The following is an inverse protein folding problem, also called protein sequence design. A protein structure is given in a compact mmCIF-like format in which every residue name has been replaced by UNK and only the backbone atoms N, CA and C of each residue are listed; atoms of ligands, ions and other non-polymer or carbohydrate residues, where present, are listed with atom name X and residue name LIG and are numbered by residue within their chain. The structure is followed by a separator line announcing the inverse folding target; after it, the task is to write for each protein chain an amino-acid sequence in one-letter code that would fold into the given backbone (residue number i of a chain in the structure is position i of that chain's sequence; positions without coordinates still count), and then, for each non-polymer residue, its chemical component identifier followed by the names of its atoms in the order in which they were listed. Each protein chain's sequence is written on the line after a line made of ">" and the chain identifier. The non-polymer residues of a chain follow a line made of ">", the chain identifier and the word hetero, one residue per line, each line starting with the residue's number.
data_IF_667751927303
#
_entry.id   IF_667751927303
#
_cell.length_a   1.000
_cell.length_b   1.000
_cell.length_c   1.000
_cell.angle_alpha   90.00
_cell.angle_beta   90.00
_cell.angle_gamma   90.00
#
_symmetry.space_group_name_H-M   'P 1'
#
loop_
_entity.id
_entity.type
_entity.pdbx_description
1 polymer ?
#
# COMPACT_ATOMS: atom_id res chain seq x y z
N UNK A 1 14.84 -5.78 -6.71
CA UNK A 1 13.80 -4.67 -5.98
C UNK A 1 14.33 -3.74 -4.64
N UNK A 2 15.65 -4.53 -4.24
CA UNK A 2 16.82 -3.60 -3.24
C UNK A 2 17.49 -2.60 -3.75
N UNK A 3 17.89 -2.93 -5.12
CA UNK A 3 18.50 -1.93 -5.90
C UNK A 3 17.45 -0.72 -6.35
N UNK A 4 16.26 -1.53 -6.75
CA UNK A 4 15.58 0.10 -7.21
C UNK A 4 14.97 0.90 -6.23
N UNK A 5 15.17 0.16 -4.60
CA UNK A 5 14.79 0.97 -3.95
C UNK A 5 16.06 2.08 -3.10
N UNK A 6 16.97 1.93 -3.60
CA UNK A 6 18.01 2.41 -3.40
C UNK A 6 18.29 3.86 -4.25
N UNK A 7 17.44 3.66 -5.26
CA UNK A 7 17.22 4.69 -6.28
C UNK A 7 16.74 6.07 -6.06
N UNK A 8 16.00 5.80 -4.40
CA UNK A 8 15.34 7.01 -3.86
C UNK A 8 15.83 7.38 -2.72
N UNK A 9 17.26 6.97 -2.29
CA UNK A 9 17.97 7.47 -0.85
C UNK A 9 17.49 8.76 -1.33
N UNK A 10 17.57 9.27 0.24
CA UNK A 10 17.52 10.91 0.43
C UNK A 10 16.47 11.61 -0.44
N UNK A 11 15.53 11.02 -1.09
CA UNK A 11 14.34 11.58 -1.50
C UNK A 11 12.93 11.33 -1.33
N UNK A 12 12.21 11.93 -1.00
CA UNK A 12 11.14 11.97 -0.22
C UNK A 12 9.87 11.00 -1.51
N UNK A 13 9.65 9.95 -0.76
CA UNK A 13 9.03 9.29 -2.03
C UNK A 13 7.46 8.50 -1.62
N UNK A 14 6.41 8.47 -2.66
CA UNK A 14 5.41 7.98 -2.15
C UNK A 14 5.71 6.09 -3.37
N UNK A 15 5.01 5.16 -2.71
CA UNK A 15 5.43 3.74 -3.29
C UNK A 15 4.02 3.83 -3.30
N UNK A 16 3.40 3.53 -4.52
CA UNK A 16 2.04 3.03 -4.73
C UNK A 16 1.83 1.44 -4.76
N UNK A 17 0.82 0.81 -4.59
CA UNK A 17 0.48 -0.79 -4.12
C UNK A 17 1.26 -1.50 -3.09
N UNK A 18 2.41 -1.81 -4.03
CA UNK A 18 3.50 -2.46 -2.94
C UNK A 18 3.16 -3.72 -2.57
N UNK A 19 1.92 -4.44 -3.29
CA UNK A 19 1.46 -5.60 -3.07
C UNK A 19 2.82 -7.25 -3.20
N UNK A 20 3.20 -6.94 -3.72
CA UNK A 20 4.71 -7.47 -3.78
C UNK A 20 6.17 -7.46 -3.00
N UNK A 21 5.93 -6.13 -2.01
CA UNK A 21 6.60 -5.76 -1.29
C UNK A 21 7.16 -6.87 -0.03
N UNK A 22 8.26 -7.27 0.44
CA UNK A 22 8.14 -7.92 1.40
C UNK A 22 9.29 -7.84 2.70
N UNK A 23 10.45 -7.23 2.45
CA UNK A 23 11.26 -6.41 3.13
C UNK A 23 11.01 -4.99 3.31
N UNK A 24 10.32 -4.51 4.18
CA UNK A 24 10.09 -2.81 4.60
C UNK A 24 10.92 -2.26 5.18
N UNK A 25 12.46 -2.85 5.21
CA UNK A 25 13.81 -2.13 5.80
C UNK A 25 14.63 -1.58 4.67
N UNK A 26 13.44 -1.96 3.76
CA UNK A 26 14.75 -1.14 2.35
C UNK A 26 14.26 0.18 2.26
N UNK A 27 13.00 0.59 2.80
CA UNK A 27 12.44 1.94 2.94
C UNK A 27 12.86 2.77 4.08
N UNK A 28 13.01 3.99 3.95
CA UNK A 28 13.28 4.94 4.62
C UNK A 28 12.04 5.53 5.67
N UNK A 29 11.95 5.49 6.45
CA UNK A 29 10.33 5.72 7.24
C UNK A 29 10.23 7.56 7.62
N UNK A 30 11.13 8.11 7.48
CA UNK A 30 11.08 9.32 7.68
C UNK A 30 10.69 9.80 6.03
N UNK A 31 11.47 9.52 4.79
CA UNK A 31 10.90 10.25 3.74
C UNK A 31 10.05 9.12 2.34
N UNK A 32 9.94 7.98 3.06
CA UNK A 32 9.37 6.79 2.45
C UNK A 32 7.75 6.29 3.15
N UNK A 33 7.08 6.61 2.14
CA UNK A 33 5.69 6.30 2.36
C UNK A 33 4.88 5.35 1.21
N UNK A 34 3.66 4.35 1.69
CA UNK A 34 3.03 3.39 1.00
C UNK A 34 1.65 3.83 0.76
N UNK A 35 0.85 4.00 -0.33
CA UNK A 35 -0.32 4.57 -0.65
C UNK A 35 -0.96 2.35 -1.01
N UNK A 36 -1.74 2.16 -0.14
CA UNK A 36 -2.48 1.30 -0.12
C UNK A 36 -3.61 1.53 -1.07
N UNK A 37 -4.24 0.74 -2.48
CA UNK A 37 -5.22 1.14 -3.06
C UNK A 37 -6.17 -0.06 -3.17
N UNK A 38 -6.68 -0.95 -1.96
CA UNK A 38 -7.65 -1.59 -2.06
C UNK A 38 -8.13 -2.77 -2.71
N UNK A 39 -9.04 -1.83 -2.89
CA UNK A 39 -9.53 -2.18 -4.42
C UNK A 39 -8.97 -2.61 -5.49
N UNK A 40 -8.29 -1.87 -5.98
CA UNK A 40 -7.48 -1.87 -7.43
C UNK A 40 -6.67 -3.44 -7.32
N UNK A 41 -5.76 -2.87 -6.32
CA UNK A 41 -4.83 -4.42 -5.93
C UNK A 41 -5.77 -5.27 -5.60
N UNK A 42 -6.91 -5.63 -5.29
CA UNK A 42 -7.32 -6.88 -5.20
C UNK A 42 -7.72 -7.18 -6.50
N UNK A 43 -8.48 -6.46 -7.65
CA UNK A 43 -9.17 -6.74 -9.06
C UNK A 43 -7.81 -6.67 -9.23
N UNK A 44 -6.45 -6.57 -9.52
CA UNK A 44 -6.00 -6.38 -11.16
C UNK A 44 -4.63 -7.33 -10.57
N UNK A 45 -4.43 -7.33 -8.88
CA UNK A 45 -3.07 -8.76 -8.96
C UNK A 45 -3.93 -9.90 -7.75
N UNK A 46 -4.98 -9.66 -7.61
CA UNK A 46 -5.45 -10.53 -6.91
C UNK A 46 -4.80 -10.71 -5.09
N UNK A 47 -4.47 -9.83 -4.98
CA UNK A 47 -3.40 -9.70 -3.77
C UNK A 47 -3.94 -8.55 -3.02
N UNK A 48 -3.42 -8.50 -1.74
CA UNK A 48 -3.43 -7.29 -1.04
C UNK A 48 -2.04 -7.36 -0.78
N UNK A 49 -1.75 -5.64 -0.33
CA UNK A 49 -0.57 -5.26 0.81
C UNK A 49 -0.48 -6.60 1.91
N UNK A 50 0.39 -6.32 2.38
CA UNK A 50 0.43 -6.78 3.70
C UNK A 50 0.73 -6.35 5.00
N UNK A 51 -0.54 -5.87 5.38
CA UNK A 51 -1.08 -4.44 5.91
C UNK A 51 -0.45 -4.66 7.10
N UNK A 52 -0.50 -5.68 8.22
CA UNK A 52 -0.10 -6.11 9.14
C UNK A 52 1.81 -5.50 9.20
N UNK A 53 2.22 -6.37 8.76
CA UNK A 53 3.29 -6.14 8.37
C UNK A 53 4.26 -4.45 8.02
N UNK A 54 3.86 -3.78 7.34
CA UNK A 54 3.33 -2.85 6.92
C UNK A 54 3.16 -1.96 7.63
N UNK A 55 2.45 -2.25 8.60
CA UNK A 55 2.05 -0.86 9.65
C UNK A 55 3.80 -1.61 11.07
N UNK A 56 3.75 -2.43 11.25
CA UNK A 56 4.39 -2.96 11.89
C UNK A 56 5.75 -2.31 11.97
N UNK A 57 6.12 -2.11 10.64
CA UNK A 57 7.39 -1.63 9.97
C UNK A 57 7.67 -0.11 10.66
N UNK A 58 6.33 0.38 10.86
CA UNK A 58 6.46 2.16 11.54
C UNK A 58 6.64 2.98 9.91
N UNK A 59 6.11 2.20 8.75
CA UNK A 59 6.10 3.22 7.51
C UNK A 59 4.72 4.00 7.57
N UNK A 60 4.88 5.56 7.29
CA UNK A 60 3.80 6.07 6.74
C UNK A 60 2.66 5.16 5.62
N UNK A 61 1.43 4.78 5.63
CA UNK A 61 0.24 4.44 5.03
C UNK A 61 -0.49 4.74 4.94
N UNK A 62 -1.28 5.44 3.63
CA UNK A 62 -2.16 5.77 2.97
C UNK A 62 -3.14 5.31 2.50
N UNK A 63 -4.59 5.27 2.37
CA UNK A 63 -5.41 4.19 1.26
C UNK A 63 -5.39 5.77 -0.08
N UNK A 64 -5.59 5.33 -1.38
CA UNK A 64 -5.53 5.55 -2.15
C UNK A 64 -6.27 4.55 -3.19
N UNK A 65 -7.52 5.19 -4.02
CA UNK A 65 -8.85 4.62 -5.12
C UNK A 65 -7.62 4.46 -6.32
N UNK A 66 -6.89 4.45 -6.72
CA UNK A 66 -6.29 4.84 -7.97
C UNK A 66 -7.54 4.94 -9.49
N UNK A 67 -7.26 4.62 -10.42
CA UNK A 67 -8.38 5.19 -11.30
C UNK A 67 -9.55 4.19 -11.79
N UNK A 68 -10.37 4.88 -12.30
CA UNK A 68 -11.85 4.15 -12.44
C UNK A 68 -11.35 3.09 -13.33
N UNK A 69 -10.29 2.73 -14.08
CA UNK A 69 -10.20 1.88 -14.58
C UNK A 69 -9.86 0.23 -14.28
N UNK A 70 -9.79 0.66 -12.26
CA UNK A 70 -9.52 -0.47 -11.51
C UNK A 70 -10.06 -0.22 -10.63
N UNK A 71 -11.01 0.54 -10.53
CA UNK A 71 -12.04 1.29 -9.43
C UNK A 71 -13.34 1.30 -9.76
N UNK A 72 -14.49 0.82 -8.66
CA UNK A 72 -15.39 0.99 -9.26
C UNK A 72 -16.02 2.43 -8.70
N UNK A 73 -14.99 2.93 -7.99
CA UNK A 73 -15.81 4.68 -7.27
C UNK A 73 -14.30 5.10 -6.82
N UNK A 74 -14.36 6.67 -6.87
CA UNK A 74 -12.99 7.49 -6.29
C UNK A 74 -13.64 7.79 -4.69
N UNK A 75 -14.59 7.13 -4.17
CA UNK A 75 -14.77 8.26 -2.85
C UNK A 75 -13.91 7.07 -2.03
N UNK A 76 -13.51 7.61 -1.07
CA UNK A 76 -12.26 7.22 -0.21
C UNK A 76 -13.55 6.55 0.81
N UNK A 77 -14.27 6.44 1.27
CA UNK A 77 -15.28 5.86 2.24
C UNK A 77 -15.25 4.49 1.66
N UNK A 78 -15.72 4.49 0.37
CA UNK A 78 -15.47 3.20 -0.59
C UNK A 78 -14.42 1.90 -0.60
N UNK A 79 -13.32 3.27 -0.59
CA UNK A 79 -12.35 2.22 -0.50
C UNK A 79 -12.07 2.12 1.11
N UNK A 80 -11.91 3.06 1.94
CA UNK A 80 -11.80 2.19 3.20
C UNK A 80 -12.65 1.08 3.20
N UNK A 81 -13.87 1.14 3.29
CA UNK A 81 -14.62 -0.49 2.79
C UNK A 81 -14.29 -1.15 2.45
N UNK A 82 -13.69 -1.26 1.29
CA UNK A 82 -12.75 -2.27 0.51
C UNK A 82 -11.72 -2.94 1.40
N UNK A 83 -10.71 -2.08 2.04
CA UNK A 83 -9.64 -2.05 2.64
C UNK A 83 -9.96 -2.88 3.83
N UNK A 84 -11.56 -2.64 4.56
CA UNK A 84 -12.19 -3.24 5.88
C UNK A 84 -12.57 -4.75 5.39
N UNK A 85 -12.89 -4.55 4.23
CA UNK A 85 -13.22 -5.94 4.01
C UNK A 85 -12.16 -7.53 3.34
N UNK A 86 -11.00 -6.30 2.78
CA UNK A 86 -9.83 -7.86 2.62
C UNK A 86 -9.19 -8.06 3.78
N UNK A 87 -8.64 -7.62 4.57
CA UNK A 87 -7.73 -7.66 5.66
C UNK A 87 -8.74 -8.51 6.50
N UNK A 88 -9.26 -9.70 6.31
CA UNK A 88 -10.13 -10.28 7.51
C UNK A 88 -9.49 -11.08 8.75
N UNK A 89 -8.21 -11.48 8.82
CA UNK A 89 -7.10 -11.95 9.34
C UNK A 89 -6.50 -10.53 10.31
N UNK A 90 -6.55 -9.33 10.41
CA UNK A 90 -6.23 -7.99 10.87
C UNK A 90 -6.82 -8.23 12.35
N UNK A 91 -6.57 -8.28 13.51
CA UNK A 91 -7.16 -8.12 14.85
C UNK A 91 -7.26 -6.61 15.05
N UNK A 92 -8.38 -5.62 14.99
CA UNK A 92 -8.24 -4.27 14.96
C UNK A 92 -8.09 -3.86 16.59
#
# INVERSE_FOLDING_TARGET
>A
PKDFAKLFKGVRTLFTHCVYLKEYEWLDKNLHSITHCAFSNRLLSQKSLDLKTALKSGLNIHLGTDGLSSNISLSLLDEMRANLLIHKNFDL
#
